data_IF_720401912042
#
_entry.id   IF_720401912042
#
_cell.length_a   1.000
_cell.length_b   1.000
_cell.length_c   1.000
_cell.angle_alpha   90.00
_cell.angle_beta   90.00
_cell.angle_gamma   90.00
#
_symmetry.space_group_name_H-M   'P 1'
#
loop_
_entity.id
_entity.type
_entity.pdbx_description
1 polymer ?
#
# COMPACT_ATOMS: atom_id res chain seq x y z
N UNK A 1 -75.94 27.88 32.89
CA UNK A 1 -74.58 28.79 33.92
C UNK A 1 -73.52 27.32 33.25
N UNK A 2 -72.91 27.46 32.11
CA UNK A 2 -72.05 26.67 32.27
C UNK A 2 -70.42 27.15 32.20
N UNK A 3 -69.85 26.88 32.86
CA UNK A 3 -68.04 27.39 33.23
C UNK A 3 -67.38 26.80 32.43
N UNK A 4 -66.77 26.99 31.86
CA UNK A 4 -65.65 26.70 30.79
C UNK A 4 -64.64 26.34 31.53
N UNK A 5 -63.90 24.97 31.69
CA UNK A 5 -62.45 24.97 32.46
C UNK A 5 -61.52 25.19 31.26
N UNK A 6 -60.48 26.62 31.29
CA UNK A 6 -59.54 26.18 30.28
C UNK A 6 -58.26 25.64 30.97
N UNK A 7 -57.70 24.47 30.54
CA UNK A 7 -56.50 23.92 31.20
C UNK A 7 -55.65 24.33 29.80
N UNK A 8 -54.63 25.12 30.26
CA UNK A 8 -53.46 25.98 29.52
C UNK A 8 -52.43 24.74 29.79
N UNK A 9 -52.00 23.61 28.76
CA UNK A 9 -50.65 22.74 28.51
C UNK A 9 -49.56 23.72 28.28
N UNK A 10 -48.79 23.82 29.19
CA UNK A 10 -47.62 24.06 29.11
C UNK A 10 -46.31 23.38 28.31
N UNK A 11 -46.03 23.83 27.07
CA UNK A 11 -44.80 22.56 26.15
C UNK A 11 -43.52 23.17 26.90
N UNK A 12 -42.81 22.38 27.37
CA UNK A 12 -41.76 22.26 27.88
C UNK A 12 -40.84 21.91 26.88
N UNK A 13 -40.20 22.69 25.50
CA UNK A 13 -39.46 22.52 24.70
C UNK A 13 -38.39 22.18 25.49
N UNK A 14 -37.42 21.02 25.44
CA UNK A 14 -36.28 20.89 25.74
C UNK A 14 -35.70 21.09 25.09
N UNK A 15 -34.45 21.93 24.96
CA UNK A 15 -33.43 21.99 23.86
C UNK A 15 -32.23 20.71 23.83
N UNK A 16 -32.76 19.85 22.94
CA UNK A 16 -31.58 18.93 22.26
C UNK A 16 -30.59 19.87 21.93
N UNK A 17 -29.25 20.03 22.93
CA UNK A 17 -28.17 20.05 22.55
C UNK A 17 -27.59 18.72 21.89
N UNK A 18 -26.94 18.82 20.62
CA UNK A 18 -26.48 17.98 19.64
C UNK A 18 -25.04 18.45 19.99
N UNK A 19 -24.70 17.50 20.77
CA UNK A 19 -23.11 17.19 20.97
C UNK A 19 -22.62 16.83 19.85
N UNK A 20 -22.27 17.49 19.27
CA UNK A 20 -21.40 17.15 17.64
C UNK A 20 -19.77 16.54 18.52
N UNK A 21 -20.00 15.18 18.77
CA UNK A 21 -18.59 14.69 19.51
C UNK A 21 -17.83 14.46 17.73
N UNK A 22 -17.00 15.40 18.03
CA UNK A 22 -16.07 15.36 16.93
C UNK A 22 -15.92 14.05 16.83
N UNK A 23 -15.63 13.22 15.64
CA UNK A 23 -15.07 11.72 16.15
C UNK A 23 -13.79 11.63 16.13
N UNK A 24 -13.33 10.68 17.39
CA UNK A 24 -12.48 10.39 17.78
C UNK A 24 -11.33 9.70 16.44
N UNK A 25 -9.94 10.75 16.51
CA UNK A 25 -9.36 10.37 14.79
C UNK A 25 -9.11 8.76 14.92
N UNK A 26 -8.61 7.82 13.85
CA UNK A 26 -8.50 6.86 13.69
C UNK A 26 -7.56 6.33 14.91
N UNK A 27 -7.62 5.30 14.80
CA UNK A 27 -6.27 4.91 15.74
C UNK A 27 -4.81 4.67 14.65
N UNK A 28 -3.41 5.02 15.14
CA UNK A 28 -2.27 4.68 14.36
C UNK A 28 -2.78 3.45 13.75
N UNK A 29 -2.93 2.48 13.73
CA UNK A 29 -2.82 0.93 13.61
C UNK A 29 -3.96 1.31 12.15
N UNK A 30 -4.68 1.77 12.23
CA UNK A 30 -5.91 1.79 10.87
C UNK A 30 -5.33 2.73 9.45
N UNK A 31 -4.57 3.31 10.17
CA UNK A 31 -3.69 4.43 9.28
C UNK A 31 -2.95 4.07 8.26
N UNK A 32 -2.40 3.07 9.14
CA UNK A 32 -0.84 1.78 8.63
C UNK A 32 -1.58 0.47 7.96
N UNK A 33 -2.59 0.47 8.56
CA UNK A 33 -3.74 -0.93 7.20
C UNK A 33 -3.72 -0.34 6.43
N UNK A 34 -4.48 0.92 5.79
CA UNK A 34 -4.43 1.51 4.66
C UNK A 34 -3.03 2.29 3.73
N UNK A 35 -2.05 2.70 4.39
CA UNK A 35 -0.65 2.60 3.88
C UNK A 35 -0.67 1.05 3.12
N UNK A 36 -0.41 0.26 3.67
CA UNK A 36 0.33 -1.19 3.39
C UNK A 36 -0.92 -1.89 2.51
N UNK A 37 -1.83 -1.88 2.34
CA UNK A 37 -3.07 -1.93 1.19
C UNK A 37 -3.08 -1.48 0.12
N UNK A 38 -2.40 0.14 0.40
CA UNK A 38 -2.54 1.15 -0.60
C UNK A 38 -1.02 0.81 -1.22
N UNK A 39 -0.21 0.86 -0.70
CA UNK A 39 1.35 1.01 -1.39
C UNK A 39 2.24 -0.89 -1.63
N UNK A 40 1.43 -1.78 -1.22
CA UNK A 40 1.29 -2.88 -1.56
C UNK A 40 0.85 -3.78 -1.94
N UNK A 41 -0.52 -3.56 -2.09
CA UNK A 41 -1.58 -4.43 -3.13
C UNK A 41 -1.67 -3.77 -4.31
N UNK A 42 -1.99 -2.23 -3.96
CA UNK A 42 -2.71 -1.36 -4.92
C UNK A 42 -4.19 -1.03 -4.79
N UNK A 43 -4.72 -1.82 -3.41
CA UNK A 43 -6.05 -1.60 -3.22
C UNK A 43 -6.74 -0.45 -3.61
N UNK A 44 -7.87 -0.52 -4.59
CA UNK A 44 -8.47 0.38 -5.16
C UNK A 44 -9.53 0.97 -4.05
N UNK A 45 -10.34 0.36 -3.09
CA UNK A 45 -10.77 0.76 -1.57
C UNK A 45 -10.02 1.25 -0.84
N UNK A 46 -8.86 0.89 -0.78
CA UNK A 46 -7.68 1.19 0.72
C UNK A 46 -7.26 2.67 -0.19
N UNK A 47 -7.18 2.77 -1.09
CA UNK A 47 -6.46 4.29 -2.03
C UNK A 47 -7.53 5.55 -1.55
N UNK A 48 -8.93 4.75 -1.81
CA UNK A 48 -9.84 6.02 -1.61
C UNK A 48 -10.28 6.13 -0.52
N UNK A 49 -10.23 5.29 0.30
CA UNK A 49 -10.46 5.46 1.93
C UNK A 49 -8.99 6.20 2.65
N UNK A 50 -7.73 6.04 2.32
CA UNK A 50 -6.91 6.77 2.90
C UNK A 50 -6.79 8.11 2.18
N UNK A 51 -7.31 8.35 0.85
CA UNK A 51 -7.21 9.69 0.22
C UNK A 51 -8.51 10.48 1.24
N UNK A 52 -9.61 9.88 1.36
CA UNK A 52 -10.41 10.35 1.95
C UNK A 52 -10.14 11.06 3.43
N UNK A 53 -9.31 9.84 4.07
CA UNK A 53 -8.38 10.45 5.14
C UNK A 53 -7.68 11.59 5.74
N UNK A 54 -7.03 11.24 4.52
CA UNK A 54 -5.75 11.98 4.37
C UNK A 54 -5.87 13.24 3.91
N UNK A 55 -7.16 13.83 3.26
CA UNK A 55 -7.79 14.62 2.63
C UNK A 55 -7.27 16.34 3.00
N UNK A 56 -8.13 16.40 3.85
CA UNK A 56 -7.84 17.58 5.23
C UNK A 56 -6.63 18.19 5.32
N UNK A 57 -5.61 17.01 5.90
CA UNK A 57 -4.03 17.26 6.30
C UNK A 57 -3.45 17.94 5.01
N UNK A 58 -3.80 17.01 3.89
CA UNK A 58 -2.88 17.43 2.65
C UNK A 58 -2.78 18.90 2.05
N UNK A 59 -4.57 19.05 1.93
CA UNK A 59 -4.49 20.49 1.42
C UNK A 59 -4.32 21.38 2.46
N UNK A 60 -4.46 21.58 3.48
CA UNK A 60 -3.51 22.11 4.46
C UNK A 60 -2.27 22.27 4.26
N UNK A 61 -1.54 21.11 4.18
CA UNK A 61 -0.16 21.22 3.79
C UNK A 61 0.61 22.25 2.67
N UNK A 62 -0.50 22.14 2.22
CA UNK A 62 -0.38 22.52 0.15
C UNK A 62 -0.47 21.72 -0.97
N UNK A 63 -0.71 20.27 -0.09
CA UNK A 63 -0.44 19.26 -1.24
C UNK A 63 -1.28 19.13 -1.86
N UNK A 64 -1.43 17.95 -2.87
CA UNK A 64 -2.38 17.26 -3.71
C UNK A 64 -3.82 16.78 -2.89
N UNK A 65 -4.76 16.97 -3.20
CA UNK A 65 -5.89 16.29 -2.22
C UNK A 65 -5.77 14.59 -2.00
N UNK A 66 -5.30 13.87 -3.36
CA UNK A 66 -5.40 12.29 -3.14
C UNK A 66 -3.77 12.58 -2.81
N UNK A 67 -3.49 11.30 -2.13
CA UNK A 67 -1.95 10.78 -1.61
C UNK A 67 -2.22 10.33 -2.48
N UNK A 68 -2.69 8.80 -3.11
CA UNK A 68 -2.33 8.14 -4.57
C UNK A 68 -3.85 8.43 -5.43
N UNK A 69 -3.28 7.99 -7.14
CA UNK A 69 -4.08 7.96 -8.02
C UNK A 69 -4.24 6.61 -7.86
N UNK A 70 -5.50 5.60 -7.67
CA UNK A 70 -5.98 4.42 -8.36
C UNK A 70 -5.68 4.06 -9.96
N UNK A 71 -6.25 5.12 -10.45
CA UNK A 71 -6.27 4.92 -11.86
C UNK A 71 -4.46 4.95 -12.86
N UNK A 72 -3.69 5.55 -11.93
CA UNK A 72 -2.53 5.80 -12.45
C UNK A 72 -1.78 4.70 -11.91
N UNK A 73 -2.15 3.97 -10.66
CA UNK A 73 -1.10 2.54 -9.88
C UNK A 73 -2.33 1.76 -11.01
N UNK A 74 -3.12 1.24 -11.59
CA UNK A 74 -3.48 0.54 -12.20
C UNK A 74 -2.73 0.30 -13.76
N UNK A 75 -2.83 1.80 -14.13
CA UNK A 75 -1.80 1.95 -15.42
C UNK A 75 -0.41 1.15 -15.12
N UNK A 76 -0.27 1.84 -14.59
CA UNK A 76 1.61 1.72 -14.00
C UNK A 76 1.62 -0.08 -13.57
N UNK A 77 0.97 -0.69 -13.18
CA UNK A 77 0.36 -2.41 -13.16
C UNK A 77 0.27 -2.73 -14.47
N UNK A 78 -0.30 -2.40 -15.04
CA UNK A 78 -0.60 -3.06 -16.96
C UNK A 78 0.26 -2.75 -17.05
N UNK A 79 1.15 -1.47 -17.06
CA UNK A 79 2.55 -1.26 -18.18
C UNK A 79 3.79 -1.64 -17.83
N UNK A 80 4.05 -2.03 -16.46
CA UNK A 80 4.94 -2.85 -15.65
C UNK A 80 5.75 -4.15 -16.04
N UNK A 81 5.18 -5.18 -16.40
CA UNK A 81 5.34 -6.31 -16.88
C UNK A 81 6.21 -5.97 -18.52
N UNK A 82 5.62 -5.47 -19.31
CA UNK A 82 5.77 -5.12 -20.70
C UNK A 82 6.88 -3.93 -20.97
N UNK A 83 7.09 -3.04 -19.89
CA UNK A 83 8.35 -2.17 -20.11
C UNK A 83 9.04 -2.99 -19.01
N UNK A 84 9.73 -3.45 -17.92
CA UNK A 84 10.43 -4.24 -17.48
C UNK A 84 10.95 -5.00 -18.31
N UNK A 85 10.38 -5.49 -19.15
CA UNK A 85 10.54 -7.23 -20.21
C UNK A 85 11.58 -6.59 -21.34
N UNK A 86 11.21 -4.97 -21.15
CA UNK A 86 11.40 -4.33 -22.63
C UNK A 86 13.15 -4.07 -22.38
N UNK A 87 13.17 -3.55 -21.14
CA UNK A 87 14.57 -3.30 -20.69
C UNK A 87 15.14 -4.50 -20.75
N UNK A 88 15.22 -5.66 -19.89
CA UNK A 88 15.74 -6.55 -19.71
C UNK A 88 16.18 -7.63 -21.20
N UNK A 89 15.45 -7.23 -21.67
CA UNK A 89 15.30 -7.92 -23.54
C UNK A 89 16.81 -7.30 -24.00
N UNK A 90 17.36 -6.18 -23.40
CA UNK A 90 18.20 -5.47 -23.94
C UNK A 90 19.62 -5.84 -23.61
N UNK A 91 19.17 -6.73 -22.44
CA UNK A 91 20.72 -7.31 -21.77
C UNK A 91 20.95 -8.61 -22.51
N UNK A 92 20.32 -8.77 -23.84
CA UNK A 92 20.93 -10.19 -24.14
C UNK A 92 20.98 -10.14 -25.76
N UNK A 93 22.09 -11.24 -25.90
CA UNK A 93 22.12 -11.07 -27.43
C UNK A 93 20.96 -10.82 -28.71
N UNK A 94 21.60 -9.93 -29.62
CA UNK A 94 20.28 -9.05 -30.40
C UNK A 94 19.76 -10.16 -31.17
N UNK A 95 20.37 -11.45 -31.61
CA UNK A 95 19.34 -12.34 -32.26
C UNK A 95 18.59 -13.06 -31.19
N UNK A 96 19.02 -13.47 -30.14
CA UNK A 96 18.21 -13.92 -29.17
C UNK A 96 16.81 -12.74 -28.31
N UNK A 97 16.89 -11.59 -29.12
CA UNK A 97 15.87 -10.57 -28.12
C UNK A 97 14.42 -11.53 -28.69
N UNK A 98 13.97 -10.97 -29.77
CA UNK A 98 12.84 -11.36 -30.15
C UNK A 98 11.89 -12.46 -29.69
N UNK A 99 12.71 -13.50 -29.46
CA UNK A 99 12.11 -14.83 -28.82
C UNK A 99 12.55 -14.67 -27.64
N UNK A 100 12.99 -13.99 -26.66
CA UNK A 100 12.78 -13.73 -25.19
C UNK A 100 11.98 -12.55 -24.82
N UNK A 101 11.31 -11.77 -26.08
CA UNK A 101 10.69 -10.79 -25.48
C UNK A 101 9.40 -10.99 -24.44
N UNK A 102 8.33 -12.65 -24.86
CA UNK A 102 7.20 -12.54 -24.61
C UNK A 102 7.48 -13.73 -23.06
N UNK A 103 8.51 -14.57 -23.07
CA UNK A 103 8.79 -15.26 -21.84
C UNK A 103 9.09 -14.34 -20.75
N UNK A 104 10.02 -13.08 -20.90
CA UNK A 104 10.29 -11.87 -20.03
C UNK A 104 8.75 -11.36 -19.39
N UNK A 105 7.90 -10.56 -20.52
CA UNK A 105 6.73 -10.35 -19.92
C UNK A 105 5.72 -10.96 -19.20
N UNK A 106 6.29 -12.67 -19.21
CA UNK A 106 5.02 -13.57 -19.03
C UNK A 106 6.06 -13.55 -17.34
N UNK A 107 7.54 -13.54 -17.19
CA UNK A 107 8.12 -13.67 -15.99
C UNK A 107 7.35 -12.28 -15.31
N UNK A 108 7.89 -10.95 -15.59
CA UNK A 108 7.40 -9.85 -15.19
C UNK A 108 5.63 -10.06 -14.37
N UNK A 109 5.05 -10.33 -15.19
CA UNK A 109 4.01 -10.56 -14.83
C UNK A 109 3.55 -11.47 -13.25
N UNK A 110 4.33 -12.23 -13.34
CA UNK A 110 4.16 -13.61 -12.56
C UNK A 110 4.98 -12.89 -11.07
N UNK A 111 5.96 -11.96 -11.33
CA UNK A 111 6.92 -11.08 -10.62
C UNK A 111 5.27 -10.12 -9.84
N UNK A 112 5.36 -9.40 -10.57
CA UNK A 112 4.17 -8.14 -9.92
C UNK A 112 2.68 -9.13 -9.42
N UNK A 113 2.26 -10.09 -9.92
CA UNK A 113 1.01 -10.96 -9.41
C UNK A 113 1.96 -11.96 -7.84
N UNK A 114 3.16 -12.27 -7.92
CA UNK A 114 3.46 -12.15 -6.23
C UNK A 114 3.79 -11.21 -5.75
N UNK A 115 3.85 -10.05 -6.03
CA UNK A 115 3.82 -8.68 -5.04
C UNK A 115 2.56 -8.31 -4.76
N UNK A 116 1.39 -8.55 -5.68
CA UNK A 116 -0.12 -8.48 -5.02
C UNK A 116 -0.48 -8.91 -4.42
N UNK A 117 -0.20 -10.48 -4.15
CA UNK A 117 -0.80 -11.09 -3.36
C UNK A 117 -0.03 -11.42 -1.74
N UNK A 118 0.83 -10.16 -1.77
CA UNK A 118 1.13 -10.07 -0.29
C UNK A 118 0.17 -9.91 0.83
N UNK A 119 -0.01 -10.35 1.68
CA UNK A 119 -0.79 -10.19 2.68
C UNK A 119 -0.64 -9.43 4.05
N UNK A 120 -0.66 -8.41 4.37
CA UNK A 120 0.07 -7.51 4.92
C UNK A 120 -1.14 -7.26 6.37
N UNK A 121 -0.62 -7.74 7.16
CA UNK A 121 -1.64 -6.91 9.00
C UNK A 121 -1.16 -6.24 9.91
N UNK A 122 -1.97 -5.19 10.28
CA UNK A 122 -0.99 -4.94 11.59
C UNK A 122 -1.22 -5.77 12.52
N UNK A 123 0.06 -5.56 13.90
CA UNK A 123 -0.50 -6.93 14.87
C UNK A 123 -0.44 -5.33 16.26
N UNK A 124 -0.11 -4.88 16.47
CA UNK A 124 0.26 -3.61 16.84
C UNK A 124 0.58 -2.41 17.40
N UNK A 125 0.03 -1.46 17.83
CA UNK A 125 0.49 0.05 18.11
C UNK A 125 1.37 0.41 19.17
N UNK A 126 2.52 1.02 19.36
CA UNK A 126 2.85 1.96 20.34
C UNK A 126 2.03 2.61 20.59
N UNK A 127 2.06 2.86 22.35
CA UNK A 127 0.90 4.05 22.57
C UNK A 127 2.04 5.16 22.22
N UNK A 128 0.53 6.30 21.72
CA UNK A 128 1.22 7.23 21.09
C UNK A 128 2.16 8.56 22.02
N UNK A 129 3.11 8.67 21.39
CA UNK A 129 4.19 9.62 22.56
C UNK A 129 4.29 11.00 21.87
N UNK A 130 3.87 12.29 22.74
CA UNK A 130 4.02 13.86 22.69
C UNK A 130 5.56 14.22 22.41
N UNK A 131 6.13 14.50 20.90
CA UNK A 131 7.33 14.71 21.21
C UNK A 131 7.28 16.17 20.26
N UNK A 132 7.69 17.25 21.42
CA UNK A 132 6.99 18.76 20.95
C UNK A 132 5.48 18.79 20.94
N UNK A 133 5.41 18.96 19.66
CA UNK A 133 3.88 19.40 19.24
C UNK A 133 3.30 18.46 18.37
N UNK A 134 3.91 17.24 18.50
CA UNK A 134 3.33 16.34 17.35
C UNK A 134 3.15 14.99 18.26
N UNK A 135 2.33 14.08 17.83
CA UNK A 135 2.38 12.72 18.71
C UNK A 135 2.85 12.04 17.41
N UNK A 136 3.54 11.20 17.95
CA UNK A 136 4.19 9.73 17.26
C UNK A 136 3.82 8.45 17.53
N UNK A 137 3.92 7.89 16.62
CA UNK A 137 3.50 6.26 17.08
C UNK A 137 4.09 5.39 15.70
N UNK A 138 4.48 4.54 16.69
CA UNK A 138 5.16 3.06 15.86
C UNK A 138 4.18 2.10 15.86
N UNK A 139 3.76 1.61 14.51
CA UNK A 139 3.01 0.04 14.55
C UNK A 139 3.66 -1.02 13.54
N UNK A 140 3.90 -2.16 14.85
CA UNK A 140 4.45 -2.85 14.26
C UNK A 140 3.36 -3.73 12.72
N UNK A 141 3.84 -4.25 12.33
CA UNK A 141 3.47 -5.07 10.89
C UNK A 141 3.62 -6.07 10.71
N UNK A 142 3.51 -6.77 9.80
CA UNK A 142 3.76 -8.30 9.47
C UNK A 142 2.65 -8.62 8.10
N UNK A 143 3.70 -9.03 7.22
CA UNK A 143 3.35 -9.39 5.45
C UNK A 143 3.97 -11.11 5.22
N UNK A 144 3.06 -11.58 4.98
CA UNK A 144 3.35 -12.89 4.24
C UNK A 144 3.44 -12.65 3.00
N UNK A 145 4.47 -12.59 2.03
CA UNK A 145 5.04 -12.82 1.06
C UNK A 145 5.96 -14.16 0.01
N UNK A 146 5.96 -13.73 -1.43
CA UNK A 146 6.79 -14.77 -2.09
C UNK A 146 8.07 -14.52 -1.74
N UNK A 147 8.93 -15.67 -1.20
CA UNK A 147 10.30 -15.13 -1.51
C UNK A 147 10.77 -16.39 -2.52
N UNK A 148 11.53 -15.80 -3.69
CA UNK A 148 11.74 -16.55 -5.19
C UNK A 148 13.01 -17.25 -4.39
N UNK A 149 13.71 -18.38 -4.78
CA UNK A 149 14.93 -18.78 -4.11
C UNK A 149 16.04 -17.72 -4.90
N UNK A 150 16.20 -16.88 -5.95
CA UNK A 150 16.57 -16.25 -6.48
C UNK A 150 15.93 -14.72 -7.13
N UNK A 151 16.29 -13.36 -6.65
CA UNK A 151 15.40 -12.38 -7.31
C UNK A 151 15.54 -12.66 -8.95
N UNK A 152 14.56 -11.89 -9.48
CA UNK A 152 14.47 -12.13 -10.88
C UNK A 152 15.73 -11.26 -11.37
N UNK A 153 16.34 -9.72 -10.76
CA UNK A 153 17.49 -9.57 -10.94
C UNK A 153 18.60 -10.31 -11.52
N UNK A 154 18.91 -10.55 -10.16
CA UNK A 154 20.08 -11.77 -9.95
C UNK A 154 20.04 -13.12 -11.04
N UNK A 155 18.97 -14.19 -11.50
CA UNK A 155 18.48 -14.16 -12.31
C UNK A 155 18.81 -14.17 -13.85
N UNK A 156 18.53 -13.07 -14.43
CA UNK A 156 18.82 -12.69 -15.19
C UNK A 156 19.87 -12.07 -15.53
N UNK A 157 20.55 -11.33 -14.51
CA UNK A 157 22.12 -11.13 -14.77
C UNK A 157 23.08 -12.76 -14.89
N UNK A 158 22.21 -13.35 -14.15
CA UNK A 158 23.06 -14.46 -14.49
C UNK A 158 22.99 -15.18 -15.83
N UNK A 159 21.46 -15.63 -16.63
CA UNK A 159 21.57 -15.63 -17.56
C UNK A 159 22.43 -15.08 -18.54
N UNK A 160 22.43 -13.61 -18.85
CA UNK A 160 23.37 -12.97 -19.33
C UNK A 160 24.34 -13.19 -19.42
N UNK A 161 25.27 -13.11 -18.27
CA UNK A 161 26.55 -13.59 -18.05
C UNK A 161 27.16 -15.04 -18.07
N UNK A 162 26.03 -16.07 -18.38
CA UNK A 162 26.74 -17.28 -19.26
C UNK A 162 26.33 -17.56 -19.83
N UNK A 163 26.18 -16.69 -20.74
CA UNK A 163 26.09 -16.14 -22.47
C UNK A 163 25.58 -17.77 -23.31
N UNK A 164 24.30 -18.40 -22.50
CA UNK A 164 24.21 -19.30 -23.05
C UNK A 164 23.20 -19.36 -24.25
N UNK A 165 23.05 -20.96 -25.28
CA UNK A 165 21.73 -20.52 -26.11
C UNK A 165 20.19 -19.81 -25.66
N UNK A 166 19.85 -19.45 -26.93
CA UNK A 166 17.98 -19.17 -26.46
C UNK A 166 17.35 -20.17 -26.12
N UNK A 167 17.68 -21.65 -26.33
CA UNK A 167 16.99 -22.75 -24.95
C UNK A 167 17.12 -22.29 -24.10
N UNK A 168 18.23 -22.75 -23.35
CA UNK A 168 18.95 -21.97 -21.91
C UNK A 168 18.40 -21.35 -21.76
N UNK A 169 18.47 -19.89 -22.00
CA UNK A 169 17.80 -18.63 -22.14
C UNK A 169 16.10 -18.78 -21.36
N UNK A 170 15.48 -19.33 -22.57
CA UNK A 170 13.92 -20.03 -22.29
C UNK A 170 13.98 -20.75 -21.17
N UNK A 171 14.55 -21.88 -20.22
CA UNK A 171 14.43 -22.58 -20.10
C UNK A 171 14.89 -21.63 -18.83
N UNK A 172 16.03 -21.37 -18.24
CA UNK A 172 16.01 -20.74 -17.07
C UNK A 172 15.17 -19.37 -16.89
N UNK A 173 14.65 -18.49 -17.60
CA UNK A 173 13.44 -17.71 -17.43
C UNK A 173 11.82 -18.65 -17.05
N UNK A 174 11.61 -19.63 -17.55
CA UNK A 174 10.70 -20.62 -17.05
C UNK A 174 10.94 -20.82 -15.13
N UNK A 175 11.97 -21.10 -15.31
CA UNK A 175 12.71 -21.68 -13.88
C UNK A 175 12.37 -20.41 -13.12
N UNK A 176 12.98 -19.21 -13.58
CA UNK A 176 12.26 -18.04 -12.72
C UNK A 176 11.45 -18.05 -12.62
N UNK A 177 10.29 -17.79 -13.98
CA UNK A 177 8.83 -17.35 -13.22
C UNK A 177 8.34 -18.87 -12.64
N UNK A 178 8.82 -20.30 -12.30
CA UNK A 178 8.31 -20.84 -11.75
C UNK A 178 8.23 -20.15 -10.23
N UNK A 179 9.59 -20.02 -10.05
CA UNK A 179 10.14 -19.61 -8.33
C UNK A 179 9.03 -18.49 -7.61
N UNK A 180 8.66 -17.91 -8.93
CA UNK A 180 7.54 -16.40 -8.51
C UNK A 180 6.09 -17.31 -8.52
N UNK A 181 5.57 -18.21 -8.80
CA UNK A 181 4.14 -18.81 -9.19
C UNK A 181 4.28 -19.77 -7.65
N UNK A 182 4.84 -19.97 -6.84
CA UNK A 182 4.51 -20.40 -5.44
C UNK A 182 3.46 -19.97 -4.35
N UNK A 183 2.86 -20.61 -3.84
CA UNK A 183 2.25 -19.77 -2.47
C UNK A 183 3.14 -19.13 -1.28
N UNK A 184 2.53 -18.32 -0.54
CA UNK A 184 3.80 -17.06 -0.12
C UNK A 184 4.08 -18.18 1.01
N UNK A 185 5.28 -18.25 1.32
CA UNK A 185 6.22 -18.73 1.85
C UNK A 185 7.51 -17.78 2.61
N UNK A 186 7.26 -16.62 3.03
CA UNK A 186 8.50 -16.18 3.75
C UNK A 186 7.09 -14.92 4.83
N UNK A 187 7.85 -14.73 5.78
CA UNK A 187 6.80 -13.74 6.47
C UNK A 187 8.16 -12.51 6.93
N UNK A 188 8.15 -11.64 6.44
CA UNK A 188 8.38 -10.19 6.57
C UNK A 188 7.79 -9.62 8.40
N UNK A 189 8.79 -9.43 9.12
CA UNK A 189 7.64 -7.94 10.35
C UNK A 189 8.69 -6.83 10.25
N UNK A 190 8.04 -5.91 10.51
CA UNK A 190 8.50 -4.27 9.84
C UNK A 190 7.72 -3.40 11.12
N UNK A 191 8.40 -2.35 11.54
CA UNK A 191 7.59 -1.06 11.39
C UNK A 191 7.18 0.04 10.62
N UNK A 192 6.02 0.67 11.27
CA UNK A 192 5.91 1.57 10.37
C UNK A 192 5.42 3.01 11.28
N UNK A 193 6.53 3.73 11.35
CA UNK A 193 6.19 5.08 12.07
C UNK A 193 5.04 6.08 11.36
N UNK A 194 4.31 6.91 12.63
CA UNK A 194 3.15 7.50 11.36
C UNK A 194 3.29 8.68 12.68
N UNK A 195 2.92 10.16 12.43
CA UNK A 195 2.78 10.82 12.92
C UNK A 195 1.39 12.05 13.02
N UNK A 196 1.22 12.77 14.51
CA UNK A 196 -0.12 13.86 13.78
C UNK A 196 -0.12 14.42 14.75
N UNK A 197 -0.29 16.04 14.19
CA UNK A 197 -0.09 16.87 14.87
C UNK A 197 -1.91 17.33 15.33
N UNK A 198 -2.02 17.37 16.75
CA UNK A 198 -2.93 16.99 17.72
C UNK A 198 -3.25 19.02 17.90
N UNK A 199 -4.47 18.77 18.23
CA UNK A 199 -5.46 20.23 18.16
C UNK A 199 -5.86 20.92 17.00
N UNK A 200 -5.49 19.86 16.12
CA UNK A 200 -5.98 20.52 14.55
C UNK A 200 -7.60 19.93 13.78
N UNK A 201 -8.21 20.72 13.73
CA UNK A 201 -9.51 20.21 12.94
C UNK A 201 -9.52 18.94 12.14
N UNK A 202 -8.70 18.84 11.77
CA UNK A 202 -8.64 17.41 10.56
C UNK A 202 -6.84 16.53 11.43
N UNK A 203 -6.98 16.34 12.28
CA UNK A 203 -6.21 15.01 12.89
C UNK A 203 -6.19 13.77 12.00
N UNK A 204 -5.27 13.60 11.29
CA UNK A 204 -4.66 12.45 10.68
C UNK A 204 -3.25 11.98 11.23
N UNK A 205 -3.28 10.38 11.00
CA UNK A 205 -1.70 10.00 11.41
C UNK A 205 -1.11 9.63 10.08
N UNK A 206 0.07 10.52 9.73
CA UNK A 206 0.30 10.25 8.45
C UNK A 206 1.82 9.95 8.78
N UNK A 207 2.35 9.66 7.10
CA UNK A 207 3.88 9.55 7.01
C UNK A 207 4.18 9.91 5.92
N UNK A 208 5.22 10.87 5.61
CA UNK A 208 5.63 11.83 4.80
C UNK A 208 6.79 10.15 3.68
N UNK A 209 7.10 9.64 4.32
CA UNK A 209 8.58 8.57 3.79
C UNK A 209 7.86 7.09 4.03
N UNK A 210 5.90 6.83 3.78
CA UNK A 210 5.31 5.40 3.83
C UNK A 210 6.00 4.73 3.05
N UNK A 211 6.69 4.85 1.58
CA UNK A 211 7.23 3.86 0.79
C UNK A 211 8.55 3.38 1.84
N UNK A 212 9.17 3.65 2.24
CA UNK A 212 10.45 3.33 2.98
C UNK A 212 10.25 1.66 3.43
N UNK A 213 9.27 1.45 4.43
CA UNK A 213 9.14 0.91 5.02
C UNK A 213 8.75 -0.63 4.06
N UNK A 214 8.30 -0.21 3.32
CA UNK A 214 7.71 -1.38 1.95
C UNK A 214 8.97 -1.17 1.12
N UNK A 215 9.22 -0.49 0.85
CA UNK A 215 10.91 -0.78 0.26
C UNK A 215 11.82 -1.78 0.69
N UNK A 216 11.89 -1.07 2.24
CA UNK A 216 12.87 -2.43 3.20
C UNK A 216 12.18 -3.69 2.75
N UNK A 217 10.80 -4.06 3.40
CA UNK A 217 10.38 -5.39 2.63
C UNK A 217 10.75 -5.77 1.75
N UNK A 218 10.73 -5.10 0.64
CA UNK A 218 10.72 -5.74 -0.28
C UNK A 218 12.22 -5.93 -1.07
N UNK A 219 13.15 -5.39 -0.29
CA UNK A 219 14.61 -5.49 -0.30
C UNK A 219 15.06 -6.54 0.11
N UNK A 220 14.36 -7.16 1.95
CA UNK A 220 14.43 -8.55 2.47
C UNK A 220 14.00 -9.68 1.30
N UNK A 221 13.41 -9.60 0.22
CA UNK A 221 13.53 -10.72 -0.56
C UNK A 221 14.52 -11.04 -1.57
#
# INVERSE_FOLDING_TARGET
MNKFVQSAVALLAIPFALASHAAEPPSPAVAVDLYLKTLVNHDEQAIQQLNDYLRADRLRSGRSADYANAADLKKADEEFPGEVAKMAQKLFPAEQQQALGAPLTALMATVQQARQKSECKVLESDKPAMDQDVLTANVKFECALVKAPETWVEGIQRLVRTKGTLADNLSGLKQLQAGYAIPLNFTYQGTFGVSMVPKDKNEAWRNDFAREPVDQMFEAL
#
